data_IF_667740241604
#
_entry.id   IF_667740241604
#
_cell.length_a   1.000
_cell.length_b   1.000
_cell.length_c   1.000
_cell.angle_alpha   90.00
_cell.angle_beta   90.00
_cell.angle_gamma   90.00
#
_symmetry.space_group_name_H-M   'P 1'
#
loop_
_entity.id
_entity.type
_entity.pdbx_description
1 polymer ?
#
# COMPACT_ATOMS: atom_id res chain seq x y z
N UNK A 1 -42.48 25.44 -11.75
CA UNK A 1 -42.52 25.00 -13.24
C UNK A 1 -42.00 26.18 -14.39
N UNK A 2 -40.61 26.01 -14.98
CA UNK A 2 -40.40 26.67 -16.26
C UNK A 2 -39.33 26.08 -16.72
N UNK A 3 -39.89 25.88 -18.09
CA UNK A 3 -39.72 25.30 -19.12
C UNK A 3 -39.12 26.04 -20.21
N UNK A 4 -37.75 25.86 -20.89
CA UNK A 4 -37.36 26.49 -22.02
C UNK A 4 -36.19 25.58 -22.11
N UNK A 5 -36.71 25.14 -23.59
CA UNK A 5 -35.48 23.77 -24.58
C UNK A 5 -34.47 24.65 -25.24
N UNK A 6 -33.65 24.18 -25.81
CA UNK A 6 -33.29 24.38 -26.89
C UNK A 6 -32.18 23.04 -27.51
N UNK A 7 -32.61 22.43 -28.12
CA UNK A 7 -32.20 21.92 -29.71
C UNK A 7 -30.97 22.27 -30.65
N UNK A 8 -30.77 20.70 -31.09
CA UNK A 8 -29.91 20.89 -32.60
C UNK A 8 -28.49 20.52 -32.13
N UNK A 9 -27.53 19.53 -32.90
CA UNK A 9 -27.53 19.27 -33.99
C UNK A 9 -26.68 17.54 -34.05
N UNK A 10 -27.21 17.27 -35.33
CA UNK A 10 -26.33 15.85 -35.22
C UNK A 10 -24.80 15.65 -36.40
N UNK A 11 -24.32 15.13 -36.48
CA UNK A 11 -24.16 14.20 -37.38
C UNK A 11 -22.70 13.29 -37.02
N UNK A 12 -22.55 12.07 -37.87
CA UNK A 12 -22.97 11.54 -39.44
C UNK A 12 -21.75 10.11 -39.19
N UNK A 13 -22.64 9.05 -39.49
CA UNK A 13 -22.01 8.10 -39.25
C UNK A 13 -21.40 7.73 -41.39
N UNK A 14 -20.30 6.76 -41.20
CA UNK A 14 -19.70 6.60 -42.58
C UNK A 14 -18.81 5.24 -42.46
N UNK A 15 -19.13 3.63 -43.51
CA UNK A 15 -18.21 2.84 -43.16
C UNK A 15 -17.58 2.71 -44.34
N UNK A 16 -16.29 1.78 -44.51
CA UNK A 16 -15.76 0.34 -45.39
C UNK A 16 -15.48 1.12 -46.50
N UNK A 17 -14.25 0.95 -46.84
CA UNK A 17 -14.00 0.05 -48.02
C UNK A 17 -12.37 -0.28 -48.06
N UNK A 18 -11.95 -1.34 -48.54
CA UNK A 18 -11.40 -2.08 -49.46
C UNK A 18 -9.57 -1.80 -49.76
N UNK A 19 -8.71 -3.11 -49.77
CA UNK A 19 -8.39 -3.45 -50.25
C UNK A 19 -6.47 -2.48 -51.04
N UNK A 20 -5.00 -3.29 -50.87
CA UNK A 20 -4.55 -4.36 -51.50
C UNK A 20 -3.31 -4.79 -51.03
N UNK A 21 -2.61 -5.69 -51.93
CA UNK A 21 -2.10 -6.81 -51.33
C UNK A 21 -0.65 -7.24 -51.27
N UNK A 22 0.04 -8.06 -50.30
CA UNK A 22 1.28 -9.22 -51.03
C UNK A 22 2.53 -8.48 -50.71
N UNK A 23 3.52 -9.44 -49.95
CA UNK A 23 4.75 -9.24 -49.22
C UNK A 23 5.51 -10.27 -48.85
N UNK A 24 6.24 -11.24 -49.43
CA UNK A 24 6.61 -12.78 -48.82
C UNK A 24 8.06 -12.49 -48.36
N UNK A 25 8.88 -12.91 -47.29
CA UNK A 25 9.97 -13.38 -46.85
C UNK A 25 10.60 -13.81 -45.72
N UNK A 26 10.11 -15.16 -45.57
CA UNK A 26 11.30 -16.17 -44.77
C UNK A 26 12.32 -15.79 -44.47
N UNK A 27 13.36 -15.02 -43.69
CA UNK A 27 14.35 -15.24 -43.07
C UNK A 27 14.84 -15.55 -41.58
N UNK A 28 14.71 -16.58 -41.37
CA UNK A 28 16.51 -17.25 -40.82
C UNK A 28 16.95 -16.42 -39.56
N UNK A 29 16.85 -16.85 -38.83
CA UNK A 29 18.57 -16.88 -38.16
C UNK A 29 18.46 -16.13 -36.77
N UNK A 30 17.97 -16.15 -35.74
CA UNK A 30 18.93 -16.28 -34.47
C UNK A 30 18.35 -16.46 -33.14
N UNK A 31 18.19 -17.85 -32.74
CA UNK A 31 17.48 -18.00 -31.33
C UNK A 31 19.27 -17.71 -31.18
N UNK A 32 19.35 -16.48 -30.42
CA UNK A 32 20.24 -16.40 -28.96
C UNK A 32 20.23 -17.68 -27.55
N UNK A 33 20.75 -17.96 -27.05
CA UNK A 33 20.19 -18.82 -25.93
C UNK A 33 19.83 -17.70 -25.04
N UNK A 34 18.60 -17.72 -25.00
CA UNK A 34 18.34 -17.01 -23.22
C UNK A 34 18.58 -17.79 -22.09
N UNK A 35 20.04 -17.70 -21.93
CA UNK A 35 19.82 -18.57 -20.94
C UNK A 35 18.17 -18.58 -19.61
N UNK A 36 18.07 -19.00 -19.82
CA UNK A 36 16.60 -19.37 -18.68
C UNK A 36 17.90 -19.57 -17.65
N UNK A 37 17.21 -17.60 -16.78
CA UNK A 37 18.05 -17.41 -15.44
C UNK A 37 17.00 -18.10 -14.52
N UNK A 38 17.20 -19.15 -14.40
CA UNK A 38 16.50 -19.62 -13.25
C UNK A 38 15.75 -18.77 -12.02
N UNK A 39 14.28 -18.00 -12.01
CA UNK A 39 14.11 -16.95 -10.76
C UNK A 39 13.35 -17.71 -9.73
N UNK A 40 14.54 -18.50 -9.55
CA UNK A 40 14.30 -18.90 -8.24
C UNK A 40 14.00 -17.92 -6.88
N UNK A 41 12.54 -16.79 -6.90
CA UNK A 41 12.51 -15.92 -5.68
C UNK A 41 10.96 -17.09 -5.65
N UNK A 42 10.99 -18.00 -4.88
CA UNK A 42 10.49 -18.94 -3.83
C UNK A 42 9.36 -17.82 -3.17
N UNK A 43 7.73 -18.49 -3.03
CA UNK A 43 7.01 -17.63 -2.41
C UNK A 43 7.20 -16.98 -1.27
N UNK A 44 7.61 -16.19 -1.20
CA UNK A 44 8.09 -14.92 0.11
C UNK A 44 7.12 -14.31 0.80
N UNK A 45 6.58 -14.42 1.54
CA UNK A 45 5.26 -13.19 2.02
C UNK A 45 5.59 -12.32 1.94
N UNK A 46 4.61 -10.73 1.67
CA UNK A 46 4.79 -9.67 1.61
C UNK A 46 5.58 -9.32 3.23
N UNK A 47 6.73 -8.57 2.81
CA UNK A 47 7.35 -8.09 4.19
C UNK A 47 6.29 -7.55 5.12
N UNK A 48 6.17 -7.61 6.37
CA UNK A 48 5.27 -7.27 7.39
C UNK A 48 5.96 -7.14 8.78
N UNK A 49 5.54 -5.80 9.26
CA UNK A 49 5.75 -5.14 10.61
C UNK A 49 4.75 -4.91 11.59
N UNK A 50 4.91 -5.13 12.98
CA UNK A 50 4.04 -5.53 13.86
C UNK A 50 3.87 -4.18 15.06
N UNK A 51 3.26 -3.32 14.90
CA UNK A 51 3.22 -1.98 15.96
C UNK A 51 4.18 -2.54 17.38
N UNK A 52 2.72 -3.70 17.83
CA UNK A 52 3.05 -4.12 19.14
C UNK A 52 3.98 -4.85 19.76
N UNK A 53 4.94 -5.49 18.42
CA UNK A 53 6.19 -5.91 18.56
C UNK A 53 7.25 -5.07 18.76
N UNK A 54 7.01 -3.86 17.75
CA UNK A 54 8.12 -3.19 17.77
C UNK A 54 8.15 -2.34 19.15
N UNK A 55 6.87 -1.95 19.90
CA UNK A 55 7.16 -1.02 21.00
C UNK A 55 7.52 -2.14 22.02
N UNK A 56 7.91 -3.55 21.98
CA UNK A 56 8.15 -4.25 22.99
C UNK A 56 10.03 -4.41 22.50
N UNK A 57 10.19 -3.55 21.74
CA UNK A 57 12.05 -4.16 21.20
C UNK A 57 12.35 -2.98 22.10
N UNK A 58 13.93 -3.08 22.19
CA UNK A 58 14.82 -2.12 22.85
C UNK A 58 15.24 -1.46 21.89
N UNK A 59 15.50 0.13 22.17
CA UNK A 59 15.96 1.08 21.17
C UNK A 59 16.91 0.15 20.43
N UNK A 60 18.17 -0.09 20.97
CA UNK A 60 19.26 -0.40 19.70
C UNK A 60 18.85 -1.54 19.06
N UNK A 61 17.81 -2.65 19.13
CA UNK A 61 17.74 -3.65 17.86
C UNK A 61 16.71 -2.86 17.09
N UNK A 62 16.19 -1.45 17.52
CA UNK A 62 15.04 -0.89 16.85
C UNK A 62 15.75 0.14 15.42
N UNK A 63 17.22 0.80 16.26
CA UNK A 63 18.51 1.27 15.59
C UNK A 63 19.10 0.90 14.66
N UNK A 64 19.30 -0.57 14.81
CA UNK A 64 19.65 -1.42 14.08
C UNK A 64 18.70 -1.82 13.09
N UNK A 65 17.25 -2.37 12.97
CA UNK A 65 16.46 -2.23 12.11
C UNK A 65 16.32 -1.05 11.22
N UNK A 66 16.56 -0.08 11.87
CA UNK A 66 16.24 1.50 11.03
C UNK A 66 17.49 1.61 9.91
N UNK A 67 18.74 1.25 10.68
CA UNK A 67 19.37 1.09 9.22
C UNK A 67 19.13 0.35 8.37
N UNK A 68 18.89 -1.14 8.55
CA UNK A 68 18.09 -1.60 6.99
C UNK A 68 16.98 -1.70 6.75
N UNK A 69 16.67 -0.28 7.24
CA UNK A 69 15.01 0.32 6.16
C UNK A 69 15.83 1.49 5.66
N UNK A 70 17.17 1.75 5.71
CA UNK A 70 17.85 3.24 5.36
C UNK A 70 17.24 4.45 5.88
N UNK A 71 16.84 4.09 6.98
CA UNK A 71 16.44 5.78 7.83
C UNK A 71 17.67 6.26 8.54
N UNK A 72 18.23 7.37 7.90
CA UNK A 72 19.21 8.43 8.28
C UNK A 72 18.31 8.85 9.72
N UNK A 73 19.79 9.05 10.73
CA UNK A 73 19.37 9.57 11.72
C UNK A 73 19.00 9.04 12.57
N UNK A 74 18.76 7.99 12.87
CA UNK A 74 18.07 7.12 13.74
C UNK A 74 18.61 6.87 15.09
N UNK A 75 19.56 7.28 14.89
CA UNK A 75 20.42 7.62 16.52
C UNK A 75 19.54 8.57 17.55
N UNK A 76 19.24 9.56 16.92
CA UNK A 76 18.72 10.74 17.63
C UNK A 76 17.29 11.09 17.51
N UNK A 77 16.56 10.00 16.94
CA UNK A 77 14.87 10.02 17.15
C UNK A 77 14.37 9.69 18.30
N UNK A 78 13.68 10.29 18.87
CA UNK A 78 12.65 9.69 20.15
C UNK A 78 11.89 8.32 19.67
N UNK A 79 12.02 7.29 20.65
CA UNK A 79 11.45 5.61 20.68
C UNK A 79 10.34 5.69 19.54
N UNK A 80 9.13 6.71 20.17
CA UNK A 80 8.36 7.04 18.92
C UNK A 80 8.15 7.17 17.45
N UNK A 81 9.28 8.14 16.85
CA UNK A 81 9.30 8.93 16.02
C UNK A 81 9.98 7.78 15.74
N UNK A 82 10.89 6.87 15.67
CA UNK A 82 11.71 5.79 15.39
C UNK A 82 10.77 5.09 14.66
N UNK A 83 9.82 4.34 15.87
CA UNK A 83 8.66 3.77 15.32
C UNK A 83 7.86 4.14 13.83
N UNK A 84 7.82 4.63 13.77
CA UNK A 84 6.86 6.10 13.48
C UNK A 84 8.04 6.16 11.53
N UNK A 85 9.41 6.17 11.47
CA UNK A 85 9.61 6.41 10.30
C UNK A 85 9.90 4.52 10.07
N UNK A 86 10.02 3.74 10.54
CA UNK A 86 10.03 2.36 10.77
C UNK A 86 9.06 1.92 9.71
N UNK A 87 7.75 1.81 10.23
CA UNK A 87 6.06 1.82 9.70
C UNK A 87 6.16 1.94 8.08
N UNK A 88 6.69 3.93 8.53
CA UNK A 88 6.50 4.62 6.91
C UNK A 88 7.59 3.69 5.97
N UNK A 89 8.43 3.52 6.20
CA UNK A 89 9.51 2.97 5.64
C UNK A 89 8.99 1.39 4.77
N UNK A 90 8.78 0.88 5.93
CA UNK A 90 7.62 -0.30 5.69
C UNK A 90 6.67 -0.40 4.33
N UNK A 91 5.96 0.61 4.89
CA UNK A 91 4.99 1.05 3.64
C UNK A 91 5.14 0.90 2.77
N UNK A 92 6.21 2.57 2.64
CA UNK A 92 6.79 2.93 1.09
C UNK A 92 7.39 1.63 0.25
N UNK A 93 7.92 0.49 1.26
CA UNK A 93 8.64 -1.09 0.35
C UNK A 93 7.21 -1.87 -0.12
N UNK A 94 6.16 -0.99 0.12
CA UNK A 94 4.88 -2.18 -0.58
C UNK A 94 4.95 -3.00 1.07
N UNK A 95 5.46 -3.00 2.08
CA UNK A 95 4.99 -4.11 3.09
C UNK A 95 3.85 -3.65 4.24
N UNK A 96 3.25 -4.52 4.62
CA UNK A 96 2.32 -5.25 5.18
C UNK A 96 2.10 -4.64 6.77
N UNK A 97 1.59 -3.70 7.14
CA UNK A 97 1.64 -3.15 8.55
C UNK A 97 0.61 -4.12 9.58
N UNK A 98 0.87 -4.25 10.49
CA UNK A 98 -0.25 -4.72 11.76
C UNK A 98 0.04 -3.91 12.97
N UNK A 99 -1.49 -3.93 13.49
CA UNK A 99 -1.39 -3.44 14.51
C UNK A 99 -2.29 -3.75 15.44
N UNK A 100 -2.40 -3.93 16.72
CA UNK A 100 -3.66 -4.26 17.30
C UNK A 100 -3.90 -3.82 18.60
N UNK A 101 -5.40 -3.74 19.43
CA UNK A 101 -5.91 -3.06 20.49
C UNK A 101 -8.03 -3.26 20.37
N UNK A 102 -8.02 -2.80 21.57
CA UNK A 102 -9.22 -2.85 21.77
C UNK A 102 -10.43 -1.60 21.03
N UNK A 103 -11.07 -1.97 20.04
CA UNK A 103 -12.00 -0.78 19.66
C UNK A 103 -12.49 -0.19 20.26
N UNK A 104 -12.56 1.49 20.77
CA UNK A 104 -13.23 2.25 21.09
C UNK A 104 -14.00 2.92 20.74
N UNK A 105 -15.43 3.29 19.95
CA UNK A 105 -16.08 3.33 19.53
C UNK A 105 -16.66 4.81 20.16
N UNK A 106 -16.59 5.98 19.39
CA UNK A 106 -17.18 7.01 19.68
C UNK A 106 -18.65 7.88 19.12
N UNK A 107 -19.18 8.38 19.89
CA UNK A 107 -20.63 9.18 19.46
C UNK A 107 -20.64 9.41 17.96
N UNK A 108 -19.92 9.71 16.99
CA UNK A 108 -19.56 10.06 15.60
C UNK A 108 -19.69 8.50 14.49
N UNK A 109 -19.66 7.69 15.45
CA UNK A 109 -19.79 6.46 14.80
C UNK A 109 -18.09 5.82 13.99
N UNK A 110 -16.83 7.10 14.47
CA UNK A 110 -15.39 6.46 14.52
C UNK A 110 -15.30 5.64 15.08
N UNK A 111 -13.55 5.63 15.67
CA UNK A 111 -13.31 4.62 16.41
C UNK A 111 -11.66 5.03 16.42
N UNK A 112 -11.07 4.25 17.86
CA UNK A 112 -9.74 3.95 17.85
C UNK A 112 -9.67 2.99 18.51
N UNK A 113 -8.72 2.10 17.66
CA UNK A 113 -7.98 0.68 18.64
C UNK A 113 -7.32 1.38 19.68
N UNK A 114 -7.16 1.22 20.76
CA UNK A 114 -6.54 1.40 21.78
C UNK A 114 -5.42 0.18 22.76
N UNK A 115 -4.47 0.59 22.99
CA UNK A 115 -3.74 -0.28 23.20
C UNK A 115 -3.76 -0.49 24.99
N UNK A 116 -4.20 -1.81 25.09
CA UNK A 116 -4.07 -2.70 26.92
C UNK A 116 -2.54 -2.43 27.35
N UNK A 117 -1.43 -2.20 26.75
CA UNK A 117 -0.11 -1.82 27.19
C UNK A 117 -0.21 -0.28 27.91
N UNK A 118 -0.74 0.46 27.22
CA UNK A 118 -1.41 1.80 27.63
C UNK A 118 -3.00 2.15 28.16
N UNK A 119 -2.99 0.94 29.26
CA UNK A 119 -4.31 1.24 30.19
C UNK A 119 -5.73 1.34 29.36
N UNK A 120 -5.50 1.58 27.98
CA UNK A 120 -6.59 2.03 26.92
C UNK A 120 -6.66 3.12 27.05
N UNK A 121 -5.84 4.33 27.75
CA UNK A 121 -5.68 6.09 27.92
C UNK A 121 -5.53 6.13 26.17
N UNK A 122 -6.01 7.64 25.83
CA UNK A 122 -6.00 7.81 24.74
C UNK A 122 -4.25 8.16 24.75
N UNK A 123 -3.72 7.35 23.38
CA UNK A 123 -2.60 7.12 23.41
C UNK A 123 -1.81 7.78 21.69
N UNK A 124 -0.95 8.36 21.49
CA UNK A 124 -0.60 8.87 19.89
C UNK A 124 -0.39 7.93 18.65
N UNK A 125 -0.25 6.63 19.53
CA UNK A 125 0.06 5.40 18.47
C UNK A 125 -1.13 4.97 18.69
N UNK A 126 -2.52 5.12 18.68
CA UNK A 126 -4.06 4.72 18.43
C UNK A 126 -4.23 4.44 17.16
N UNK A 127 -4.51 3.28 16.95
CA UNK A 127 -5.23 3.32 15.37
C UNK A 127 -6.28 3.89 15.03
N UNK A 128 -6.58 4.91 14.06
CA UNK A 128 -7.99 4.74 13.67
C UNK A 128 -8.67 3.77 12.80
N UNK A 129 -10.04 3.85 13.67
CA UNK A 129 -10.62 3.22 12.27
C UNK A 129 -12.02 4.02 12.10
N UNK A 130 -12.59 4.11 10.93
CA UNK A 130 -13.22 4.58 9.94
C UNK A 130 -14.77 4.16 10.75
N UNK A 131 -16.32 5.06 9.98
CA UNK A 131 -16.90 4.25 10.17
C UNK A 131 -17.87 3.44 9.59
N UNK A 132 -17.33 3.57 8.23
CA UNK A 132 -17.69 2.23 7.27
C UNK A 132 -17.10 0.90 7.36
N UNK A 133 -15.53 0.99 8.47
CA UNK A 133 -14.91 -0.05 8.48
C UNK A 133 -15.74 -0.89 10.10
N UNK A 134 -16.13 -0.15 10.58
CA UNK A 134 -16.53 -0.44 12.20
C UNK A 134 -18.31 -1.20 11.85
N UNK A 135 -19.18 -0.29 10.74
CA UNK A 135 -19.95 -0.74 10.05
C UNK A 135 -20.10 -2.03 9.33
N UNK A 136 -19.10 -2.48 8.64
CA UNK A 136 -18.53 -3.64 8.02
C UNK A 136 -19.10 -4.95 8.50
N UNK A 137 -18.50 -4.77 9.72
CA UNK A 137 -17.77 -6.22 10.57
C UNK A 137 -18.55 -5.87 11.41
#
# INVERSE_FOLDING_TARGET
>A
MSVVTNTQSATKHRPMDSRSPRGRSNSRGNQAPTKIVQNTHGGEAPPTMNLSELKKKDITSLIKIAKDYDIENANGMRLQELIFALLQAQTRRNGIVYGSGVLETLPDGFGFLRAPDYNYLPGPDDIYVSPSQIRRF
#
